data_IF_140599840215
#
_entry.id   IF_140599840215
#
_cell.length_a   1.000
_cell.length_b   1.000
_cell.length_c   1.000
_cell.angle_alpha   90.00
_cell.angle_beta   90.00
_cell.angle_gamma   90.00
#
_symmetry.space_group_name_H-M   'P 1'
#
loop_
_entity.id
_entity.type
_entity.pdbx_description
1 polymer ?
#
# COMPACT_ATOMS: atom_id res chain seq x y z
N UNK A 1 26.60 19.45 -27.34
CA UNK A 1 26.84 20.20 -25.91
C UNK A 1 25.63 19.87 -25.21
N UNK A 2 25.74 18.94 -24.80
CA UNK A 2 24.42 17.85 -23.97
C UNK A 2 24.89 18.39 -22.21
N UNK A 3 24.12 19.44 -21.47
CA UNK A 3 23.85 19.86 -20.21
C UNK A 3 23.25 18.74 -19.66
N UNK A 4 24.35 18.12 -19.13
CA UNK A 4 23.89 17.56 -17.62
C UNK A 4 23.06 18.20 -16.99
N UNK A 5 22.40 17.53 -16.28
CA UNK A 5 21.29 18.19 -15.20
C UNK A 5 21.97 17.93 -14.19
N UNK A 6 22.77 18.75 -13.19
CA UNK A 6 23.32 18.27 -12.13
C UNK A 6 22.57 17.46 -10.84
N UNK A 7 23.05 15.69 -10.65
CA UNK A 7 21.97 15.17 -9.32
C UNK A 7 22.09 15.72 -8.51
N UNK A 8 21.19 16.29 -8.07
CA UNK A 8 20.79 16.85 -6.52
C UNK A 8 21.10 15.69 -5.75
N UNK A 9 22.51 15.50 -4.85
CA UNK A 9 22.22 14.72 -4.17
C UNK A 9 21.32 14.71 -2.93
N UNK A 10 20.82 13.23 -2.71
CA UNK A 10 19.70 13.27 -1.79
C UNK A 10 20.36 12.98 -0.37
N UNK A 11 20.02 14.41 0.16
CA UNK A 11 20.37 14.75 1.25
C UNK A 11 19.56 14.74 2.66
N UNK A 12 18.34 13.93 2.17
CA UNK A 12 16.95 13.94 3.30
C UNK A 12 16.92 12.42 3.79
N UNK A 13 16.25 12.37 4.66
CA UNK A 13 16.13 11.13 5.30
C UNK A 13 14.75 10.18 4.49
N UNK A 14 14.58 9.32 4.31
CA UNK A 14 13.82 8.84 3.11
C UNK A 14 12.34 8.62 3.28
N UNK A 15 12.16 9.63 4.89
CA UNK A 15 10.48 9.88 4.97
C UNK A 15 9.97 10.98 4.38
N UNK A 16 11.19 11.64 4.08
CA UNK A 16 11.04 13.14 3.76
C UNK A 16 9.99 13.96 2.52
N UNK A 17 10.21 12.85 1.44
CA UNK A 17 9.24 12.23 0.19
C UNK A 17 8.70 11.06 0.14
N UNK A 18 7.66 10.85 0.11
CA UNK A 18 7.20 9.45 -0.12
C UNK A 18 6.01 9.36 -1.42
N UNK A 19 6.07 8.39 -2.12
CA UNK A 19 5.06 8.00 -2.89
C UNK A 19 4.14 7.05 -2.23
N UNK A 20 2.52 7.28 -2.42
CA UNK A 20 1.69 6.65 -1.73
C UNK A 20 1.17 5.82 -2.84
N UNK A 21 0.42 5.01 -2.58
CA UNK A 21 -0.26 4.26 -3.19
C UNK A 21 -2.15 2.69 -2.16
N UNK A 22 -3.03 2.94 -2.75
CA UNK A 22 -4.25 2.42 -2.28
C UNK A 22 -5.03 2.14 -3.17
N UNK A 23 -5.56 1.07 -2.74
CA UNK A 23 -6.78 0.47 -3.97
C UNK A 23 -8.61 0.39 -2.88
N UNK A 24 -9.11 1.08 -3.90
CA UNK A 24 -10.36 0.04 -3.34
C UNK A 24 -11.04 -1.01 -4.28
N UNK A 25 -11.61 -1.90 -3.17
CA UNK A 25 -11.70 -2.73 -4.47
C UNK A 25 -13.03 -3.72 -4.15
N UNK A 26 -13.50 -4.74 -4.78
CA UNK A 26 -14.65 -5.77 -4.69
C UNK A 26 -14.70 -6.34 -3.89
N UNK A 27 -13.62 -6.87 -3.01
CA UNK A 27 -13.53 -7.88 -1.87
C UNK A 27 -11.95 -7.78 -1.18
N UNK A 28 -11.80 -8.63 -0.55
CA UNK A 28 -10.86 -9.32 0.39
C UNK A 28 -9.81 -9.96 -0.72
N UNK A 29 -10.51 -11.24 -1.24
CA UNK A 29 -9.77 -11.96 -1.98
C UNK A 29 -8.74 -11.29 -3.55
N UNK A 30 -7.50 -11.05 -3.20
CA UNK A 30 -6.53 -10.88 -4.08
C UNK A 30 -6.32 -11.21 -5.48
N UNK A 31 -7.03 -12.74 -5.82
CA UNK A 31 -7.19 -13.12 -6.83
C UNK A 31 -8.43 -13.49 -7.75
N UNK A 32 -9.41 -12.83 -6.82
CA UNK A 32 -10.24 -12.85 -7.40
C UNK A 32 -11.44 -11.33 -7.44
N UNK A 33 -11.07 -10.40 -6.43
CA UNK A 33 -11.47 -9.34 -6.35
C UNK A 33 -10.93 -8.29 -7.61
N UNK A 34 -11.60 -7.13 -7.93
CA UNK A 34 -11.15 -6.26 -8.64
C UNK A 34 -11.28 -5.23 -8.16
N UNK A 35 -10.56 -3.82 -8.59
CA UNK A 35 -10.23 -2.96 -8.50
C UNK A 35 -11.38 -1.75 -9.72
N UNK A 36 -12.03 -0.89 -8.07
CA UNK A 36 -13.00 0.10 -8.16
C UNK A 36 -12.31 1.30 -7.94
N UNK A 37 -11.54 1.87 -7.18
CA UNK A 37 -10.63 2.86 -7.55
C UNK A 37 -9.53 2.52 -6.81
N UNK A 38 -8.22 3.73 -7.57
CA UNK A 38 -7.15 3.51 -7.23
C UNK A 38 -6.65 5.13 -6.75
N UNK A 39 -5.88 5.17 -6.02
CA UNK A 39 -5.12 6.35 -6.13
C UNK A 39 -3.63 6.49 -5.78
N UNK A 40 -2.61 7.22 -6.51
CA UNK A 40 -1.15 7.04 -6.52
C UNK A 40 -0.77 8.86 -5.75
N UNK A 41 0.06 8.99 -5.31
CA UNK A 41 0.37 10.49 -5.03
C UNK A 41 1.78 10.36 -4.66
N UNK A 42 2.22 11.28 -4.24
CA UNK A 42 3.71 11.78 -3.57
C UNK A 42 3.39 13.05 -2.50
N UNK A 43 3.34 12.24 -1.31
CA UNK A 43 3.47 13.64 -0.69
C UNK A 43 4.87 14.10 0.12
N UNK A 44 5.08 15.47 0.36
CA UNK A 44 6.45 16.38 0.96
C UNK A 44 6.64 15.78 2.54
N UNK A 45 7.35 16.34 2.84
CA UNK A 45 8.59 16.26 4.52
C UNK A 45 6.96 16.73 5.23
N UNK A 46 6.13 17.57 4.73
CA UNK A 46 5.39 18.16 5.90
C UNK A 46 3.62 16.94 5.78
N UNK A 47 3.64 16.05 4.99
CA UNK A 47 3.22 15.07 4.32
C UNK A 47 1.53 15.64 3.71
N UNK A 48 1.85 16.98 3.08
CA UNK A 48 1.03 17.01 2.19
C UNK A 48 1.01 16.71 0.59
N UNK A 49 0.24 16.89 0.07
CA UNK A 49 0.36 15.81 -1.50
C UNK A 49 1.18 17.32 -2.06
N UNK A 50 2.15 16.26 -3.08
CA UNK A 50 2.38 17.48 -4.30
C UNK A 50 2.56 16.77 -5.48
N UNK A 51 1.94 15.61 -6.10
CA UNK A 51 1.26 14.89 -7.04
C UNK A 51 0.17 14.10 -6.73
N UNK A 52 -0.96 13.97 -7.69
CA UNK A 52 -1.67 13.06 -6.94
C UNK A 52 -2.26 12.99 -8.19
N UNK A 53 -3.05 11.68 -8.16
CA UNK A 53 -3.53 10.86 -9.68
C UNK A 53 -4.63 9.88 -9.17
N UNK A 54 -5.88 9.91 -9.59
CA UNK A 54 -6.94 8.68 -8.93
C UNK A 54 -7.72 8.65 -10.36
N UNK A 55 -8.56 6.86 -9.95
CA UNK A 55 -8.99 6.59 -10.72
C UNK A 55 -9.67 5.89 -10.35
N UNK A 56 -11.04 5.92 -11.36
CA UNK A 56 -12.58 5.10 -11.19
C UNK A 56 -12.43 4.31 -12.19
N UNK A 57 -12.18 2.68 -11.96
CA UNK A 57 -13.03 1.71 -12.64
C UNK A 57 -13.67 1.22 -13.14
N UNK A 58 -14.72 0.82 -14.37
CA UNK A 58 -15.65 -0.24 -14.25
C UNK A 58 -15.05 -1.65 -13.97
N UNK A 59 -15.45 -2.39 -13.25
CA UNK A 59 -14.58 -3.32 -12.61
C UNK A 59 -15.03 -4.79 -13.66
N UNK A 60 -16.19 -4.35 -14.56
CA UNK A 60 -16.65 -5.27 -15.26
C UNK A 60 -17.69 -6.17 -14.26
N UNK A 61 -17.46 -6.18 -13.16
CA UNK A 61 -18.61 -6.77 -12.22
C UNK A 61 -19.43 -6.44 -11.37
N UNK A 62 -20.14 -7.49 -10.76
CA UNK A 62 -21.32 -6.86 -9.52
C UNK A 62 -20.38 -6.24 -8.85
N UNK A 63 -20.26 -5.11 -7.87
CA UNK A 63 -19.55 -4.77 -6.53
C UNK A 63 -20.37 -5.35 -5.36
N UNK A 64 -20.05 -6.55 -4.45
CA UNK A 64 -20.66 -6.93 -3.36
C UNK A 64 -21.31 -5.40 -2.56
N UNK A 65 -22.59 -5.57 -2.00
CA UNK A 65 -23.19 -4.40 -0.81
C UNK A 65 -22.29 -4.75 0.47
N UNK A 66 -21.55 -5.33 0.57
CA UNK A 66 -20.65 -5.30 1.76
C UNK A 66 -19.28 -4.09 1.02
N UNK A 67 -18.68 -4.34 0.39
CA UNK A 67 -17.98 -3.39 0.09
C UNK A 67 -17.96 -1.95 -0.75
N UNK A 68 -19.48 -2.28 -1.20
CA UNK A 68 -20.50 -0.37 -1.62
C UNK A 68 -20.30 0.27 0.04
N UNK A 69 -20.39 -0.76 1.13
CA UNK A 69 -21.17 -0.19 2.39
C UNK A 69 -19.88 0.44 2.82
N UNK A 70 -18.49 -0.26 2.39
CA UNK A 70 -16.91 0.45 2.98
C UNK A 70 -16.62 2.11 2.28
N UNK A 71 -16.80 1.68 0.73
CA UNK A 71 -16.19 2.75 0.08
C UNK A 71 -17.11 3.69 -0.47
N UNK A 72 -18.39 3.31 -0.24
CA UNK A 72 -19.03 4.48 -1.22
C UNK A 72 -19.94 4.05 -2.75
N UNK A 73 -18.96 3.36 -3.29
CA UNK A 73 -19.05 3.14 -4.75
C UNK A 73 -20.47 1.99 -5.14
N UNK A 74 -21.52 1.76 -6.10
CA UNK A 74 -21.88 1.15 -6.03
C UNK A 74 -21.62 0.80 -7.49
N UNK A 75 -22.18 -0.37 -7.86
CA UNK A 75 -21.97 -0.78 -9.16
C UNK A 75 -22.51 0.12 -10.46
N UNK A 76 -23.79 0.93 -10.16
CA UNK A 76 -24.61 1.32 -11.14
C UNK A 76 -23.75 3.00 -11.58
N UNK A 77 -22.58 3.21 -10.44
CA UNK A 77 -21.82 4.44 -10.22
C UNK A 77 -20.21 4.54 -11.50
N UNK A 78 -19.98 2.50 -10.65
CA UNK A 78 -18.82 2.51 -11.37
C UNK A 78 -19.03 1.96 -12.77
N UNK A 79 -20.03 1.72 -13.17
CA UNK A 79 -20.32 1.74 -14.83
C UNK A 79 -20.75 2.46 -15.36
N UNK A 80 -21.34 3.50 -14.67
CA UNK A 80 -21.66 4.97 -15.31
C UNK A 80 -20.62 6.14 -15.46
N UNK A 81 -19.87 5.98 -14.69
CA UNK A 81 -18.50 7.36 -14.38
C UNK A 81 -17.07 6.69 -14.61
N UNK A 82 -16.91 5.28 -14.21
CA UNK A 82 -15.48 4.42 -14.45
C UNK A 82 -15.44 4.14 -15.90
N UNK A 83 -14.38 4.39 -15.83
CA UNK A 83 -13.21 3.52 -17.18
C UNK A 83 -13.23 2.26 -17.17
N UNK A 84 -12.63 1.77 -18.60
CA UNK A 84 -12.25 0.50 -18.20
C UNK A 84 -11.32 -0.17 -17.63
N UNK A 85 -11.57 -1.35 -16.81
CA UNK A 85 -10.38 -1.75 -15.98
C UNK A 85 -9.04 -2.03 -16.77
N UNK A 86 -9.06 -2.48 -18.10
CA UNK A 86 -7.96 -2.94 -18.49
C UNK A 86 -7.10 -1.46 -19.00
N UNK A 87 -7.77 -0.33 -19.31
CA UNK A 87 -7.17 0.83 -19.45
C UNK A 87 -6.80 1.80 -17.70
N UNK A 88 -7.81 1.49 -16.96
CA UNK A 88 -7.05 1.73 -15.73
C UNK A 88 -6.03 1.28 -14.97
N UNK A 89 -5.89 -0.08 -14.76
CA UNK A 89 -4.90 -1.41 -14.91
C UNK A 89 -3.92 -0.83 -15.39
N UNK A 90 -3.06 -0.49 -17.10
CA UNK A 90 -2.50 -0.29 -17.66
C UNK A 90 -2.03 1.16 -16.38
N UNK A 91 -2.94 2.09 -16.75
CA UNK A 91 -1.95 3.85 -15.97
C UNK A 91 -1.48 3.57 -14.68
N UNK A 92 -2.15 2.61 -13.86
CA UNK A 92 -2.08 2.51 -12.90
C UNK A 92 -0.26 1.74 -12.94
N UNK A 93 0.27 0.74 -13.31
CA UNK A 93 1.47 -0.08 -13.30
C UNK A 93 2.51 1.06 -14.05
N UNK A 94 2.48 1.78 -14.87
CA UNK A 94 2.86 2.31 -15.23
C UNK A 94 3.48 3.24 -14.60
N UNK A 95 2.03 4.10 -13.72
CA UNK A 95 2.60 5.81 -12.68
C UNK A 95 3.34 4.66 -11.86
N UNK A 96 3.05 3.83 -11.20
CA UNK A 96 3.90 3.19 -10.35
C UNK A 96 5.15 2.67 -10.76
N UNK A 97 5.35 2.20 -11.68
CA UNK A 97 6.76 1.70 -12.45
C UNK A 97 7.57 3.03 -12.95
N UNK A 98 6.52 3.83 -13.08
CA UNK A 98 7.85 5.56 -12.98
C UNK A 98 8.06 6.16 -11.44
N UNK A 99 7.15 5.79 -10.79
CA UNK A 99 7.81 6.67 -9.12
C UNK A 99 8.70 5.43 -8.74
N UNK A 100 8.79 3.90 -8.78
CA UNK A 100 9.63 3.08 -8.21
C UNK A 100 10.61 3.41 -9.17
N UNK A 101 10.93 3.97 -10.49
CA UNK A 101 12.24 4.63 -11.12
C UNK A 101 12.92 6.06 -10.12
N UNK A 102 11.95 6.25 -9.53
CA UNK A 102 12.75 7.76 -8.69
C UNK A 102 13.22 7.11 -7.23
N UNK A 103 14.33 8.57 -6.51
CA UNK A 103 14.75 7.95 -5.71
C UNK A 103 13.84 8.11 -4.69
N UNK A 104 12.73 8.07 -4.13
CA UNK A 104 11.35 8.30 -3.42
C UNK A 104 11.22 6.67 -3.06
N UNK A 105 10.62 5.88 -1.92
CA UNK A 105 10.08 5.03 -1.21
C UNK A 105 8.37 4.92 -1.76
N UNK A 106 8.24 3.90 -2.18
CA UNK A 106 6.63 3.40 -2.47
C UNK A 106 5.98 3.16 -0.94
N UNK A 107 5.43 4.09 -0.01
CA UNK A 107 4.54 3.66 0.86
C UNK A 107 3.11 3.03 0.32
N UNK A 108 2.79 1.95 1.27
CA UNK A 108 1.43 1.16 1.19
C UNK A 108 0.70 0.47 2.05
N UNK A 109 -0.10 0.87 2.57
CA UNK A 109 -0.45 0.06 4.12
C UNK A 109 -1.22 -1.44 3.59
N UNK A 110 -0.49 -2.06 4.39
CA UNK A 110 -0.89 -4.00 3.97
C UNK A 110 -0.33 -4.19 2.68
N UNK A 111 0.93 -3.84 2.02
CA UNK A 111 1.48 -3.57 0.65
C UNK A 111 0.83 -5.23 -0.15
N UNK A 112 0.66 -6.25 0.82
CA UNK A 112 0.95 -7.76 0.40
C UNK A 112 -0.32 -7.85 -0.15
N UNK A 113 -1.85 -7.20 0.14
CA UNK A 113 -3.07 -7.22 -0.62
C UNK A 113 -2.72 -6.13 -1.55
N UNK A 114 -2.47 -4.89 -1.57
CA UNK A 114 -2.97 -4.33 -2.69
C UNK A 114 -1.74 -4.42 -3.82
N UNK A 115 -0.60 -4.75 -3.70
CA UNK A 115 0.34 -4.86 -4.76
C UNK A 115 -0.31 -6.40 -5.38
N UNK A 116 -0.65 -7.49 -4.43
CA UNK A 116 -0.80 -8.64 -4.87
C UNK A 116 -2.07 -8.53 -6.18
N UNK A 117 -3.23 -7.91 -5.41
CA UNK A 117 -4.10 -7.51 -6.02
C UNK A 117 -4.00 -6.84 -7.67
N UNK A 118 -3.05 -6.14 -7.28
CA UNK A 118 -2.93 -5.08 -8.81
C UNK A 118 -2.15 -6.35 -9.63
N UNK A 119 -1.21 -6.99 -9.60
CA UNK A 119 -0.37 -8.55 -9.76
C UNK A 119 -1.48 -9.29 -10.94
N UNK A 120 -2.48 -9.74 -10.04
CA UNK A 120 -3.70 -10.24 -10.55
C UNK A 120 -4.48 -8.84 -11.34
N UNK A 121 -5.03 -8.41 -11.12
CA UNK A 121 -5.42 -7.52 -11.91
C UNK A 121 -4.85 -7.10 -13.63
N UNK A 122 -3.40 -6.89 -13.81
CA UNK A 122 -2.76 -6.56 -14.56
C UNK A 122 -2.16 -8.13 -15.46
N UNK A 123 -2.15 -9.34 -14.95
CA UNK A 123 -2.53 -10.06 -15.25
C UNK A 123 -3.16 -10.96 -16.26
N UNK A 124 -4.47 -10.80 -15.66
CA UNK A 124 -5.91 -10.73 -16.08
C UNK A 124 -6.28 -10.18 -17.13
N UNK A 125 -5.99 -8.45 -17.39
CA UNK A 125 -6.28 -7.53 -18.21
C UNK A 125 -5.10 -7.69 -19.34
N UNK A 126 -4.08 -8.35 -19.54
CA UNK A 126 -2.76 -9.17 -20.16
C UNK A 126 -2.14 -7.92 -20.20
N UNK A 127 -1.68 -7.16 -19.14
CA UNK A 127 -0.69 -6.48 -18.78
C UNK A 127 0.47 -6.59 -18.00
N UNK A 128 1.70 -5.98 -18.70
CA UNK A 128 3.06 -6.69 -17.91
C UNK A 128 2.91 -6.43 -16.50
N UNK A 129 3.07 -6.93 -15.06
CA UNK A 129 2.74 -6.59 -14.27
C UNK A 129 4.03 -5.56 -13.19
N UNK A 130 4.21 -5.22 -12.51
CA UNK A 130 5.69 -4.68 -12.14
C UNK A 130 6.48 -6.23 -11.33
N UNK A 131 7.51 -5.77 -11.55
CA UNK A 131 8.35 -7.07 -11.31
C UNK A 131 9.17 -6.37 -10.03
N UNK A 132 9.37 -7.22 -9.21
CA UNK A 132 10.13 -7.42 -7.60
C UNK A 132 9.57 -5.29 -7.46
N UNK A 133 8.75 -5.37 -7.42
CA UNK A 133 8.50 -3.95 -6.50
C UNK A 133 9.59 -3.70 -5.31
N UNK A 134 10.41 -2.90 -5.65
CA UNK A 134 10.89 -2.24 -4.33
C UNK A 134 11.59 -0.90 -4.31
N UNK A 135 11.96 -0.08 -3.99
CA UNK A 135 11.83 -0.14 -2.34
C UNK A 135 10.20 0.24 -1.52
N UNK A 136 9.47 -0.77 -1.19
CA UNK A 136 8.41 -0.80 -0.29
C UNK A 136 8.90 -0.21 1.12
N UNK A 137 7.45 0.50 1.31
CA UNK A 137 7.44 1.06 2.79
C UNK A 137 5.85 0.51 3.14
N UNK A 138 5.70 -0.62 4.32
CA UNK A 138 4.57 -0.91 4.26
C UNK A 138 4.72 -0.54 5.88
N UNK A 139 3.35 0.65 6.47
CA UNK A 139 3.18 0.80 7.81
C UNK A 139 2.90 0.04 8.79
N UNK A 140 2.13 -0.91 8.24
CA UNK A 140 1.98 -2.05 9.09
C UNK A 140 2.78 -3.03 9.51
N UNK A 141 3.16 -3.48 8.26
CA UNK A 141 4.88 -4.62 9.25
C UNK A 141 5.50 -3.67 10.14
N UNK A 142 5.87 -2.52 9.82
CA UNK A 142 6.78 -1.91 10.70
C UNK A 142 6.11 -1.57 12.01
N UNK A 143 4.95 -0.68 12.09
CA UNK A 143 4.55 -0.88 13.57
C UNK A 143 4.34 -1.95 13.87
N UNK A 144 3.90 -3.26 13.28
CA UNK A 144 4.03 -4.28 14.58
C UNK A 144 5.42 -4.88 14.66
N UNK A 145 6.39 -4.23 14.02
CA UNK A 145 7.62 -4.64 14.53
C UNK A 145 8.12 -4.13 15.93
N UNK A 146 8.02 -2.73 15.42
CA UNK A 146 8.62 -1.95 16.02
C UNK A 146 7.90 -1.63 17.45
N UNK A 147 6.58 -1.74 18.11
CA UNK A 147 5.77 -1.71 18.39
C UNK A 147 4.73 -3.07 18.96
N UNK A 148 5.48 -4.14 18.96
CA UNK A 148 5.00 -5.55 18.81
C UNK A 148 3.79 -5.77 20.21
N UNK A 149 3.93 -5.26 21.23
CA UNK A 149 2.95 -5.78 22.34
C UNK A 149 2.06 -4.19 22.43
N UNK A 150 1.77 -3.55 21.21
CA UNK A 150 0.49 -2.78 21.68
C UNK A 150 -0.33 -3.33 21.35
N UNK A 151 -1.70 -3.34 22.18
CA UNK A 151 -2.89 -3.66 22.15
C UNK A 151 -3.66 -3.09 21.16
N UNK A 152 -4.48 -3.77 20.71
CA UNK A 152 -6.21 -2.97 20.16
C UNK A 152 -5.59 -3.70 18.42
N UNK A 153 -6.76 -2.61 17.91
CA UNK A 153 -6.54 -3.02 15.98
C UNK A 153 -5.15 -2.33 15.96
N UNK A 154 -5.17 -3.24 14.15
CA UNK A 154 -3.53 -2.48 13.52
C UNK A 154 -4.32 -2.59 12.02
N UNK A 155 -5.25 -1.87 11.95
CA UNK A 155 -6.22 -1.09 10.81
C UNK A 155 -5.44 0.69 10.55
N UNK A 156 -5.72 0.81 9.71
CA UNK A 156 -4.92 2.16 9.15
C UNK A 156 -5.80 3.51 9.89
N UNK A 157 -7.16 3.48 10.15
CA UNK A 157 -7.29 3.87 11.47
C UNK A 157 -7.01 4.21 12.90
N UNK A 158 -6.86 2.87 13.47
CA UNK A 158 -6.31 2.53 14.26
C UNK A 158 -4.58 2.70 14.66
N UNK A 159 -4.20 2.74 13.79
CA UNK A 159 -2.80 3.59 13.62
C UNK A 159 -2.26 4.84 13.11
N UNK A 160 -3.30 5.45 12.60
CA UNK A 160 -3.62 6.67 12.42
C UNK A 160 -3.78 7.54 13.81
N UNK A 161 -4.90 6.96 14.13
CA UNK A 161 -4.92 7.32 15.92
C UNK A 161 -4.04 7.06 16.84
N UNK A 162 -3.10 6.27 16.59
CA UNK A 162 -2.16 6.12 17.56
C UNK A 162 -0.99 6.96 17.49
N UNK A 163 -0.71 7.16 16.03
CA UNK A 163 0.80 7.89 16.05
C UNK A 163 0.21 9.64 15.44
N UNK A 164 -1.06 9.85 15.55
CA UNK A 164 -1.06 11.40 15.38
C UNK A 164 -1.66 12.06 14.99
N UNK A 165 -1.95 11.04 13.46
CA UNK A 165 -2.32 11.10 12.34
C UNK A 165 -3.86 11.57 12.10
N UNK A 166 -4.22 12.83 11.28
CA UNK A 166 -5.69 13.26 11.13
C UNK A 166 -6.59 12.30 9.96
N UNK A 167 -6.85 11.37 10.27
CA UNK A 167 -7.52 10.91 8.40
C UNK A 167 -9.37 11.42 8.44
N UNK A 168 -9.14 11.99 7.53
CA UNK A 168 -10.59 12.59 7.36
C UNK A 168 -11.15 11.44 5.75
N UNK A 169 -12.06 11.22 6.37
CA UNK A 169 -12.50 10.30 4.29
C UNK A 169 -12.28 8.69 4.63
N UNK A 170 -11.91 8.05 5.87
CA UNK A 170 -11.68 6.58 5.60
C UNK A 170 -12.60 5.98 4.62
N UNK A 171 -11.79 5.23 3.74
CA UNK A 171 -12.30 4.39 2.59
C UNK A 171 -12.81 5.03 1.84
N UNK A 172 -12.09 6.07 1.25
CA UNK A 172 -11.68 6.86 -0.01
C UNK A 172 -9.92 6.55 -0.42
N UNK A 173 -9.94 6.21 -1.04
CA UNK A 173 -8.22 5.11 -1.66
C UNK A 173 -7.43 6.55 -1.33
N UNK A 174 -7.72 7.72 -1.54
CA UNK A 174 -7.17 9.19 -1.68
C UNK A 174 -6.59 9.43 -0.40
N UNK A 175 -7.54 9.27 0.72
CA UNK A 175 -7.30 9.70 1.68
C UNK A 175 -6.68 8.74 2.43
N UNK A 176 -6.83 7.53 2.14
CA UNK A 176 -5.60 6.10 3.10
C UNK A 176 -4.65 6.51 2.49
N UNK A 177 -4.07 6.35 1.41
CA UNK A 177 -2.81 6.15 0.53
C UNK A 177 -2.16 7.56 1.49
N UNK A 178 -2.50 8.73 1.31
CA UNK A 178 -1.97 10.38 2.14
C UNK A 178 -1.77 9.73 3.72
N UNK A 179 -2.70 8.79 4.38
CA UNK A 179 -3.08 8.85 5.71
C UNK A 179 -1.50 7.76 5.98
N UNK A 180 -1.28 6.84 5.35
CA UNK A 180 -0.50 5.61 5.14
C UNK A 180 0.87 6.28 5.20
N UNK A 181 1.00 7.26 4.43
CA UNK A 181 2.35 7.84 4.10
C UNK A 181 2.40 8.62 5.41
N UNK A 182 1.38 9.19 5.93
CA UNK A 182 1.76 10.45 7.07
C UNK A 182 2.08 9.31 8.61
N UNK A 183 1.20 8.20 8.38
CA UNK A 183 1.25 7.03 9.49
C UNK A 183 3.20 6.59 8.73
N UNK A 184 3.72 6.51 7.77
CA UNK A 184 4.98 6.25 7.91
C UNK A 184 6.30 7.19 8.25
N UNK A 185 5.73 8.53 7.97
CA UNK A 185 6.61 9.34 8.40
C UNK A 185 6.12 9.57 10.57
N UNK A 186 4.90 9.38 10.61
CA UNK A 186 5.29 9.57 11.98
C UNK A 186 6.08 7.99 12.94
N UNK A 187 6.02 7.10 12.10
CA UNK A 187 7.10 5.65 12.22
C UNK A 187 8.28 6.26 12.43
N UNK A 188 8.88 6.86 11.70
CA UNK A 188 10.14 7.37 10.98
C UNK A 188 10.50 8.39 12.02
N UNK A 189 9.87 9.07 12.62
CA UNK A 189 10.40 10.21 13.44
C UNK A 189 10.29 9.45 14.75
N UNK A 190 8.97 8.60 15.25
CA UNK A 190 9.32 7.47 16.73
C UNK A 190 10.32 6.80 17.14
N UNK A 191 10.83 6.03 15.96
CA UNK A 191 11.55 5.02 15.60
C UNK A 191 12.76 5.30 15.15
N UNK A 192 13.64 6.33 15.12
CA UNK A 192 14.64 6.53 14.60
C UNK A 192 15.60 5.71 14.75
N UNK A 193 16.15 5.04 15.89
CA UNK A 193 16.98 4.12 16.30
C UNK A 193 16.84 2.88 16.09
N UNK A 194 15.46 2.41 15.78
CA UNK A 194 15.20 1.53 15.46
C UNK A 194 14.83 0.78 13.76
N UNK A 195 14.85 1.78 12.84
CA UNK A 195 14.29 1.71 11.82
C UNK A 195 15.78 1.82 10.46
N UNK A 196 16.27 0.92 9.79
CA UNK A 196 16.95 1.30 8.74
C UNK A 196 16.81 2.84 8.12
N UNK A 197 18.05 3.53 8.25
CA UNK A 197 17.94 4.47 7.41
C UNK A 197 18.01 4.58 5.59
N UNK A 198 18.96 3.57 5.66
CA UNK A 198 18.98 2.98 3.69
C UNK A 198 17.68 2.30 3.35
N UNK A 199 17.09 2.51 2.45
CA UNK A 199 15.82 1.96 1.80
C UNK A 199 15.63 0.72 1.45
N UNK A 200 16.91 0.08 1.12
CA UNK A 200 17.29 -0.85 0.59
C UNK A 200 17.24 -1.77 2.12
N UNK A 201 17.94 -1.60 2.89
CA UNK A 201 17.97 -2.35 4.27
C UNK A 201 16.57 -2.28 4.84
N UNK A 202 15.92 -1.17 5.24
CA UNK A 202 14.37 -1.23 5.34
C UNK A 202 13.34 -2.20 4.82
N UNK A 203 13.71 -1.51 2.98
CA UNK A 203 12.98 -2.82 2.53
C UNK A 203 12.87 -4.93 2.39
N UNK A 204 14.55 -4.62 3.00
CA UNK A 204 14.65 -5.98 3.43
C UNK A 204 14.55 -6.38 4.74
N UNK A 205 14.09 -5.29 6.08
CA UNK A 205 14.12 -5.94 7.31
C UNK A 205 12.56 -5.70 7.46
N UNK A 206 12.29 -5.28 6.44
CA UNK A 206 10.47 -5.88 6.56
C UNK A 206 10.00 -7.28 5.97
N UNK A 207 10.93 -7.63 5.01
CA UNK A 207 10.93 -9.48 4.52
C UNK A 207 10.90 -9.95 5.88
N UNK A 208 11.66 -9.67 6.02
CA UNK A 208 12.20 -10.34 7.79
C UNK A 208 11.37 -9.97 8.67
N UNK A 209 10.46 -9.35 8.90
CA UNK A 209 9.58 -8.74 9.92
C UNK A 209 8.40 -9.41 9.97
N UNK A 210 7.79 -9.52 8.81
CA UNK A 210 7.05 -9.82 7.50
C UNK A 210 6.79 -11.56 8.15
N UNK A 211 7.68 -11.87 7.76
CA UNK A 211 8.01 -13.21 8.12
C UNK A 211 7.98 -13.78 9.57
N UNK A 212 8.32 -12.94 10.51
CA UNK A 212 8.27 -13.38 11.84
C UNK A 212 6.94 -13.55 12.09
N UNK A 213 6.35 -12.00 11.75
CA UNK A 213 4.75 -12.24 12.02
C UNK A 213 3.95 -12.93 11.56
N UNK A 214 3.93 -14.07 10.70
CA UNK A 214 3.54 -14.94 9.89
C UNK A 214 3.61 -16.35 10.25
N UNK A 215 4.82 -16.29 11.28
CA UNK A 215 5.22 -17.02 11.86
C UNK A 215 4.66 -17.56 13.54
N UNK A 216 4.65 -16.38 14.15
CA UNK A 216 3.69 -15.93 15.27
C UNK A 216 2.04 -15.81 15.54
N UNK A 217 1.52 -15.52 14.21
CA UNK A 217 -0.22 -15.73 13.57
C UNK A 217 -0.39 -16.70 13.62
N UNK A 218 0.15 -17.74 12.35
CA UNK A 218 0.39 -19.38 12.23
C UNK A 218 0.34 -20.02 13.48
N UNK A 219 1.28 -19.51 14.36
CA UNK A 219 1.38 -20.55 15.74
C UNK A 219 0.59 -20.49 16.49
N UNK A 220 -0.35 -19.33 17.03
CA UNK A 220 -1.70 -18.68 17.40
C UNK A 220 -2.45 -18.97 16.88
N UNK A 221 -3.15 -19.63 15.48
CA UNK A 221 -4.20 -19.54 14.78
C UNK A 221 -3.96 -20.81 14.83
N UNK A 222 -3.02 -22.01 14.81
CA UNK A 222 -2.64 -23.20 15.53
C UNK A 222 -3.01 -23.87 16.83
N UNK A 223 -3.00 -23.36 17.49
CA UNK A 223 -3.38 -23.43 19.13
C UNK A 223 -4.85 -22.79 19.36
N UNK A 224 -5.31 -21.86 18.84
CA UNK A 224 -6.37 -21.72 19.31
C UNK A 224 -7.61 -21.82 18.22
N UNK A 225 -7.52 -21.82 16.99
CA UNK A 225 -8.21 -21.89 16.06
C UNK A 225 -7.84 -23.20 14.97
N UNK A 226 -7.62 -23.37 13.90
CA UNK A 226 -7.36 -23.71 13.27
C UNK A 226 -5.70 -24.83 13.40
N UNK A 227 -5.53 -26.07 13.62
CA UNK A 227 -3.75 -26.92 13.84
C UNK A 227 -3.44 -26.90 12.32
N UNK A 228 -4.22 -27.20 11.04
CA UNK A 228 -3.80 -26.60 10.19
C UNK A 228 -3.72 -25.99 9.20
N UNK A 229 -3.65 -24.26 9.83
CA UNK A 229 -3.46 -22.57 9.51
C UNK A 229 -2.20 -22.91 8.89
N UNK A 230 -2.03 -22.27 7.70
CA UNK A 230 -0.68 -21.48 7.05
C UNK A 230 -1.01 -20.24 6.40
N UNK A 231 0.09 -19.55 7.03
CA UNK A 231 -0.18 -17.87 6.64
C UNK A 231 0.71 -17.95 5.41
N UNK A 232 0.00 -17.04 5.01
CA UNK A 232 1.03 -16.55 3.26
C UNK A 232 2.01 -15.72 4.18
N UNK A 233 3.27 -16.03 3.62
CA UNK A 233 4.95 -15.60 3.62
C UNK A 233 4.75 -14.87 2.55
N UNK A 234 4.58 -14.23 1.39
CA UNK A 234 4.65 -13.60 0.39
C UNK A 234 4.47 -12.03 1.05
N UNK A 235 5.93 -11.18 0.76
CA UNK A 235 6.07 -9.86 0.91
C UNK A 235 6.80 -9.55 0.26
N UNK A 236 6.59 -8.31 -0.49
CA UNK A 236 5.44 -7.22 -0.26
C UNK A 236 4.37 -7.80 -1.57
N UNK A 237 4.52 -8.85 -2.27
CA UNK A 237 3.53 -9.52 -3.06
C UNK A 237 3.56 -11.06 -2.55
N UNK A 238 1.97 -11.25 -2.51
CA UNK A 238 1.38 -12.94 -2.05
C UNK A 238 2.07 -14.11 -2.74
N UNK A 239 2.44 -15.47 -2.06
CA UNK A 239 3.27 -16.05 -2.74
C UNK A 239 2.06 -17.47 -3.58
#
# INVERSE_FOLDING_TARGET
MTATEPSVPATGHWSDRLAVFDLETTGVDVTTSRIVTAHIGVIGRDGEPVESWSWLADPGVEIPAGATAVHGITTERARAEGRPAREVVAEIVDALRALLARPLPLVVYNAAYDLSLLEHEARRHGVEPLQSPSPIVDPLVIDKAVDRYRRGKRTLEAAAAHYGVVLTGAHDAAADAIAAGRVAQALARQHLEALPDDLAALHGAQVSWHEQQCDSFEDYMRRERDHRFTADRGWPLRA
#
